data_IF_108263235768
#
_entry.id   IF_108263235768
#
_cell.length_a   1.000
_cell.length_b   1.000
_cell.length_c   1.000
_cell.angle_alpha   90.00
_cell.angle_beta   90.00
_cell.angle_gamma   90.00
#
_symmetry.space_group_name_H-M   'P 1'
#
loop_
_entity.id
_entity.type
_entity.pdbx_description
1 polymer ?
#
# COMPACT_ATOMS: atom_id res chain seq x y z
N UNK A 1 20.63 -30.47 5.15
CA UNK A 1 20.59 -29.95 3.33
C UNK A 1 20.25 -28.06 3.45
N UNK A 2 21.24 -27.59 2.85
CA UNK A 2 21.37 -26.39 2.84
C UNK A 2 20.33 -25.57 1.82
N UNK A 3 19.44 -24.78 2.60
CA UNK A 3 18.24 -24.28 2.07
C UNK A 3 18.71 -23.22 0.63
N UNK A 4 18.83 -23.89 -0.88
CA UNK A 4 18.48 -23.14 -1.84
C UNK A 4 17.41 -21.86 -1.46
N UNK A 5 18.36 -20.80 -1.88
CA UNK A 5 17.30 -19.57 -2.02
C UNK A 5 17.21 -18.76 -3.41
N UNK A 6 16.15 -19.30 -3.85
CA UNK A 6 15.67 -19.38 -5.38
C UNK A 6 16.34 -17.83 -5.67
N UNK A 7 15.47 -16.97 -4.94
CA UNK A 7 15.68 -15.00 -5.02
C UNK A 7 17.34 -14.69 -5.18
N UNK A 8 18.25 -15.43 -4.59
CA UNK A 8 19.31 -14.55 -4.46
C UNK A 8 20.55 -15.50 -5.57
N UNK A 9 19.87 -16.39 -5.95
CA UNK A 9 21.21 -17.99 -6.59
C UNK A 9 20.37 -17.86 -8.33
N UNK A 10 19.23 -17.52 -8.63
CA UNK A 10 19.17 -18.28 -9.55
C UNK A 10 19.24 -16.97 -10.83
N UNK A 11 20.45 -17.05 -11.64
CA UNK A 11 20.41 -16.11 -13.12
C UNK A 11 19.22 -16.38 -13.96
N UNK A 12 18.53 -15.70 -13.94
CA UNK A 12 17.30 -15.14 -15.25
C UNK A 12 17.45 -14.33 -15.75
N UNK A 13 16.38 -14.06 -17.16
CA UNK A 13 16.79 -13.11 -17.59
C UNK A 13 14.73 -12.74 -17.25
N UNK A 14 15.57 -11.14 -16.84
CA UNK A 14 13.67 -10.76 -15.88
C UNK A 14 12.93 -10.37 -16.71
N UNK A 15 12.66 -9.93 -18.03
CA UNK A 15 12.01 -9.84 -19.45
C UNK A 15 11.40 -8.41 -19.21
N UNK A 16 10.07 -7.85 -18.70
CA UNK A 16 9.44 -7.47 -18.90
C UNK A 16 9.78 -6.17 -17.41
N UNK A 17 10.22 -7.02 -17.02
CA UNK A 17 10.40 -5.78 -15.75
C UNK A 17 11.43 -4.85 -15.60
N UNK A 18 12.74 -5.40 -16.84
CA UNK A 18 14.00 -4.97 -16.44
C UNK A 18 13.70 -3.52 -17.75
N UNK A 19 12.63 -3.14 -18.43
CA UNK A 19 11.79 -1.99 -19.36
C UNK A 19 12.45 -0.82 -18.18
N UNK A 20 11.72 -0.84 -17.09
CA UNK A 20 11.81 0.61 -16.45
C UNK A 20 13.54 1.07 -16.38
N UNK A 21 14.71 -0.27 -16.16
CA UNK A 21 16.33 0.36 -16.39
C UNK A 21 16.15 0.97 -17.83
N UNK A 22 15.65 0.14 -18.57
CA UNK A 22 16.19 0.64 -19.77
C UNK A 22 15.20 2.37 -20.60
N UNK A 23 14.19 2.48 -20.02
CA UNK A 23 13.85 3.84 -20.19
C UNK A 23 14.53 4.86 -18.99
N UNK A 24 14.63 3.94 -17.93
CA UNK A 24 15.47 4.91 -16.96
C UNK A 24 16.61 5.92 -17.57
N UNK A 25 17.48 4.94 -17.96
CA UNK A 25 18.71 5.21 -19.16
C UNK A 25 18.18 6.14 -19.94
N UNK A 26 17.05 6.33 -20.86
CA UNK A 26 17.24 6.97 -21.97
C UNK A 26 16.55 8.37 -21.63
N UNK A 27 15.26 7.98 -20.57
CA UNK A 27 15.32 9.16 -19.50
C UNK A 27 16.34 9.98 -18.85
N UNK A 28 17.01 9.56 -18.48
CA UNK A 28 18.72 10.54 -17.53
C UNK A 28 19.69 10.47 -18.90
N UNK A 29 19.65 10.17 -19.90
CA UNK A 29 20.26 10.92 -21.11
C UNK A 29 19.72 11.58 -21.58
N UNK A 30 18.60 12.20 -21.27
CA UNK A 30 17.62 13.39 -22.42
C UNK A 30 16.84 12.83 -23.27
N UNK A 31 17.09 11.89 -23.78
CA UNK A 31 16.50 11.18 -25.22
C UNK A 31 15.07 10.97 -25.26
N UNK A 32 14.57 10.35 -23.89
CA UNK A 32 13.61 10.05 -23.76
C UNK A 32 12.57 11.47 -22.84
N UNK A 33 11.51 11.66 -23.47
CA UNK A 33 10.27 12.81 -22.35
C UNK A 33 8.98 11.85 -22.30
N UNK A 34 8.09 12.53 -21.46
CA UNK A 34 6.98 11.52 -21.11
C UNK A 34 6.06 11.80 -22.24
N UNK A 35 6.10 12.83 -23.44
CA UNK A 35 5.05 13.01 -24.06
C UNK A 35 5.93 12.50 -25.73
N UNK A 36 6.66 12.24 -25.87
CA UNK A 36 7.54 11.18 -26.67
C UNK A 36 6.30 9.85 -27.19
N UNK A 37 6.39 9.89 -28.86
CA UNK A 37 5.18 8.49 -28.61
C UNK A 37 6.05 7.21 -29.99
N UNK A 38 5.54 6.58 -29.95
CA UNK A 38 5.60 5.42 -31.26
C UNK A 38 4.99 4.54 -31.61
N UNK A 39 4.72 4.49 -33.30
CA UNK A 39 3.87 3.83 -33.35
C UNK A 39 4.19 2.26 -33.51
N UNK A 40 3.19 1.46 -32.67
CA UNK A 40 3.74 -0.26 -32.70
C UNK A 40 3.20 -0.84 -33.66
N UNK A 41 2.14 -0.12 -34.49
CA UNK A 41 1.19 -0.85 -35.25
C UNK A 41 0.42 -1.99 -35.18
N UNK A 42 0.68 -3.15 -35.71
CA UNK A 42 -0.18 -4.27 -35.50
C UNK A 42 0.54 -5.43 -34.28
N UNK A 43 1.14 -4.76 -33.90
CA UNK A 43 1.92 -5.17 -32.52
C UNK A 43 2.93 -6.73 -32.99
N UNK A 44 3.47 -6.32 -34.35
CA UNK A 44 4.29 -7.28 -34.97
C UNK A 44 5.12 -6.38 -35.37
N UNK A 45 6.85 -6.36 -35.34
CA UNK A 45 7.82 -5.41 -35.86
C UNK A 45 9.41 -6.00 -36.44
N UNK A 46 9.06 -6.38 -37.44
CA UNK A 46 10.63 -6.99 -38.17
C UNK A 46 11.91 -5.83 -37.37
N UNK A 47 12.70 -6.48 -37.06
CA UNK A 47 13.72 -6.18 -36.36
C UNK A 47 15.55 -7.10 -36.52
N UNK A 48 16.41 -6.49 -37.54
CA UNK A 48 17.42 -7.64 -38.19
C UNK A 48 16.86 -8.90 -38.36
N UNK A 49 16.43 -9.02 -38.80
CA UNK A 49 15.66 -10.36 -39.54
C UNK A 49 14.64 -11.12 -38.14
N UNK A 50 14.76 -10.86 -37.28
CA UNK A 50 14.27 -11.27 -36.34
C UNK A 50 12.82 -10.14 -36.08
N UNK A 51 11.32 -11.20 -35.52
CA UNK A 51 10.32 -10.00 -35.86
C UNK A 51 9.97 -10.10 -33.92
N UNK A 52 9.87 -8.79 -33.65
CA UNK A 52 9.70 -8.08 -32.30
C UNK A 52 8.33 -8.38 -31.90
N UNK A 53 7.72 -8.82 -30.88
CA UNK A 53 5.89 -8.86 -30.76
C UNK A 53 5.63 -8.65 -29.51
N UNK A 54 4.22 -7.48 -29.61
CA UNK A 54 3.62 -7.19 -28.76
C UNK A 54 2.48 -8.61 -27.98
N UNK A 55 2.32 -8.98 -26.65
CA UNK A 55 1.26 -9.50 -26.21
C UNK A 55 -0.04 -9.87 -27.12
N UNK A 56 -0.20 -8.34 -27.70
CA UNK A 56 -1.89 -8.68 -28.51
C UNK A 56 -1.85 -8.46 -29.61
N UNK A 57 -0.51 -8.97 -30.28
CA UNK A 57 -0.50 -8.83 -31.61
C UNK A 57 -1.41 -10.05 -32.84
N UNK A 58 -1.79 -10.55 -31.67
CA UNK A 58 -3.09 -11.57 -32.93
C UNK A 58 -4.84 -10.74 -32.65
N UNK A 59 -4.42 -9.67 -31.68
CA UNK A 59 -5.55 -8.74 -30.92
C UNK A 59 -5.54 -7.57 -32.15
N UNK A 60 -4.54 -7.47 -33.08
CA UNK A 60 -4.62 -6.02 -33.71
C UNK A 60 -3.17 -5.29 -33.47
N UNK A 61 -2.83 -5.48 -32.53
CA UNK A 61 -1.35 -4.34 -31.87
C UNK A 61 -2.34 -3.61 -31.12
N UNK A 62 -1.21 -2.28 -30.71
CA UNK A 62 -1.71 -1.19 -29.63
C UNK A 62 -1.68 0.01 -30.59
N UNK A 63 -1.26 0.26 -31.97
CA UNK A 63 -1.19 1.26 -32.61
C UNK A 63 -0.40 2.08 -32.38
N UNK A 64 -0.59 3.43 -31.90
CA UNK A 64 0.37 5.02 -31.22
C UNK A 64 0.05 4.93 -29.80
N UNK A 65 1.22 4.88 -28.98
CA UNK A 65 1.77 4.58 -27.76
C UNK A 65 2.55 5.52 -27.00
N UNK A 66 2.40 6.61 -26.18
CA UNK A 66 3.07 7.26 -25.80
C UNK A 66 3.94 6.68 -24.67
N UNK A 67 5.14 7.00 -24.07
CA UNK A 67 6.34 6.65 -23.19
C UNK A 67 5.71 5.92 -21.50
N UNK A 68 4.59 6.43 -21.10
CA UNK A 68 3.48 5.57 -19.79
C UNK A 68 3.30 4.70 -20.88
N UNK A 69 2.37 4.81 -21.75
CA UNK A 69 1.56 4.20 -22.32
C UNK A 69 2.26 2.75 -22.79
N UNK A 70 3.49 3.00 -23.37
CA UNK A 70 4.69 1.60 -23.51
C UNK A 70 4.74 0.71 -22.37
N UNK A 71 5.14 1.64 -20.95
CA UNK A 71 5.25 0.69 -19.72
C UNK A 71 3.80 -0.26 -19.45
N UNK A 72 2.74 1.10 -19.02
CA UNK A 72 1.45 1.06 -19.25
C UNK A 72 0.76 -0.91 -19.58
N UNK A 73 1.19 -0.89 -21.18
CA UNK A 73 1.18 -2.10 -21.70
C UNK A 73 1.80 -2.99 -21.84
N UNK A 74 3.46 -2.79 -21.31
CA UNK A 74 4.49 -3.62 -21.27
C UNK A 74 4.63 -3.70 -22.83
N UNK A 75 4.79 -2.59 -23.89
CA UNK A 75 5.15 -3.41 -25.28
C UNK A 75 6.43 -3.49 -25.63
N UNK A 76 6.76 -4.81 -25.87
CA UNK A 76 7.90 -5.02 -26.48
C UNK A 76 8.95 -3.91 -27.56
N UNK A 77 7.64 -3.89 -28.63
CA UNK A 77 8.25 -2.65 -29.89
C UNK A 77 8.32 -1.34 -29.63
N UNK A 78 7.53 -0.95 -28.73
CA UNK A 78 7.49 0.71 -27.93
C UNK A 78 8.84 0.64 -27.42
N UNK A 79 9.28 -0.27 -26.26
CA UNK A 79 11.04 -0.21 -26.10
C UNK A 79 11.90 -0.43 -26.64
N UNK A 80 11.81 -1.62 -27.55
CA UNK A 80 13.07 -1.91 -28.16
C UNK A 80 13.21 -0.59 -29.59
N UNK A 81 12.17 -0.38 -30.18
CA UNK A 81 12.00 1.02 -31.18
C UNK A 81 12.78 2.28 -30.62
N UNK A 82 12.68 2.38 -29.45
CA UNK A 82 13.01 3.74 -28.44
C UNK A 82 14.12 3.49 -28.47
N UNK A 83 14.53 2.45 -27.80
CA UNK A 83 16.12 2.09 -27.23
C UNK A 83 16.99 2.33 -28.53
N UNK A 84 16.85 1.25 -29.42
CA UNK A 84 17.20 0.94 -31.14
C UNK A 84 17.78 2.38 -31.60
N UNK A 85 16.52 3.38 -31.51
CA UNK A 85 16.36 4.59 -32.14
C UNK A 85 17.79 5.40 -31.56
N UNK A 86 17.82 5.36 -29.90
CA UNK A 86 18.55 6.67 -29.74
C UNK A 86 19.91 5.40 -29.31
N UNK A 87 20.37 4.40 -29.29
CA UNK A 87 21.86 3.51 -29.16
C UNK A 87 21.93 2.88 -30.50
N UNK A 88 21.46 2.87 -31.22
CA UNK A 88 21.90 1.72 -32.27
C UNK A 88 23.47 2.10 -32.56
N UNK A 89 23.74 3.49 -33.23
CA UNK A 89 25.24 3.91 -33.29
C UNK A 89 26.35 3.62 -32.25
N UNK A 90 25.29 3.19 -30.96
CA UNK A 90 26.41 3.51 -29.22
C UNK A 90 25.77 2.61 -28.53
N UNK A 91 25.92 1.05 -28.81
CA UNK A 91 25.40 0.28 -27.70
C UNK A 91 26.19 0.42 -26.23
N UNK A 92 27.29 0.68 -26.62
CA UNK A 92 28.24 0.61 -25.24
C UNK A 92 27.43 1.79 -24.38
N UNK A 93 27.31 2.70 -24.37
CA UNK A 93 26.47 3.60 -23.87
C UNK A 93 25.24 3.44 -23.16
N UNK A 94 24.53 2.78 -23.64
CA UNK A 94 23.23 2.31 -23.27
C UNK A 94 23.61 0.97 -22.14
N UNK A 95 24.42 0.26 -22.19
CA UNK A 95 25.09 -0.57 -21.47
C UNK A 95 25.62 -0.07 -20.50
N UNK A 96 26.66 1.08 -20.49
CA UNK A 96 26.83 1.63 -19.38
C UNK A 96 26.35 2.20 -18.84
N UNK A 97 25.06 3.12 -19.34
CA UNK A 97 23.75 3.84 -18.33
C UNK A 97 23.02 2.54 -17.61
N UNK A 98 23.01 1.32 -18.42
CA UNK A 98 22.22 0.29 -17.71
C UNK A 98 23.22 -0.16 -16.09
N UNK A 99 24.29 -0.42 -16.37
CA UNK A 99 24.86 -0.80 -15.22
C UNK A 99 25.37 0.85 -14.50
N UNK A 100 24.64 1.82 -14.56
CA UNK A 100 24.92 3.22 -14.02
C UNK A 100 23.88 3.34 -13.11
N UNK A 101 22.71 2.51 -13.53
CA UNK A 101 21.14 2.06 -12.81
C UNK A 101 21.37 1.36 -11.41
N UNK A 102 22.76 0.93 -11.38
CA UNK A 102 23.14 -0.24 -10.22
C UNK A 102 22.22 -1.69 -9.99
N UNK A 103 21.65 -1.84 -11.59
CA UNK A 103 21.18 -2.86 -11.24
C UNK A 103 21.94 -4.25 -11.39
N UNK A 104 23.31 -3.77 -12.08
CA UNK A 104 24.51 -5.17 -12.39
C UNK A 104 25.43 -4.94 -11.33
N UNK A 105 24.85 -3.84 -9.76
CA UNK A 105 25.86 -4.07 -8.40
C UNK A 105 26.21 -5.50 -7.99
N UNK A 106 26.96 -5.55 -7.53
CA UNK A 106 27.27 -6.25 -6.90
C UNK A 106 27.03 -6.28 -5.32
N UNK A 107 26.42 -7.01 -5.04
CA UNK A 107 25.32 -6.63 -3.40
C UNK A 107 25.51 -7.39 -2.54
N UNK A 108 27.01 -7.97 -2.62
CA UNK A 108 27.62 -8.42 -1.71
C UNK A 108 26.95 -9.06 -0.17
N UNK A 109 25.88 -9.93 -1.05
CA UNK A 109 25.06 -10.94 0.22
C UNK A 109 25.53 -11.65 1.01
N UNK A 110 25.44 -11.98 2.24
CA UNK A 110 25.72 -12.90 3.48
C UNK A 110 24.92 -14.07 3.37
N UNK A 111 24.76 -14.60 1.80
CA UNK A 111 23.82 -15.74 1.58
C UNK A 111 24.20 -16.95 0.62
N UNK A 112 24.88 -18.04 1.27
CA UNK A 112 25.33 -19.32 0.32
C UNK A 112 24.71 -18.84 -0.75
N UNK A 113 25.33 -19.01 -2.08
CA UNK A 113 25.15 -19.59 -3.21
C UNK A 113 24.45 -17.78 -3.97
N UNK A 114 24.54 -16.46 -3.27
CA UNK A 114 24.15 -15.75 -4.00
C UNK A 114 25.00 -15.47 -5.13
N UNK A 115 24.14 -15.37 -6.65
CA UNK A 115 24.90 -15.21 -7.76
C UNK A 115 25.26 -13.37 -8.20
N UNK A 116 26.15 -13.03 -8.65
CA UNK A 116 26.40 -11.39 -8.96
C UNK A 116 25.06 -11.68 -10.71
N UNK A 117 24.39 -10.17 -10.80
CA UNK A 117 24.23 -10.07 -12.43
C UNK A 117 25.24 -10.12 -13.19
N UNK A 118 24.66 -10.94 -14.46
CA UNK A 118 25.79 -10.73 -15.56
C UNK A 118 24.85 -9.89 -16.70
N UNK A 119 25.38 -8.75 -17.10
CA UNK A 119 24.93 -8.51 -18.79
C UNK A 119 26.17 -8.04 -19.41
N UNK A 120 25.49 -8.68 -20.19
CA UNK A 120 26.71 -8.84 -21.72
C UNK A 120 27.27 -7.06 -21.91
N UNK A 121 28.08 -6.97 -22.65
CA UNK A 121 29.05 -5.56 -22.91
C UNK A 121 29.68 -5.98 -24.01
N UNK A 122 29.31 -4.93 -25.34
CA UNK A 122 29.77 -5.02 -26.65
C UNK A 122 31.54 -5.12 -26.00
N UNK A 123 31.75 -5.87 -26.88
CA UNK A 123 33.45 -5.92 -27.32
C UNK A 123 33.71 -5.13 -28.21
N UNK A 124 34.89 -4.13 -27.85
CA UNK A 124 35.58 -3.07 -28.93
C UNK A 124 35.67 -3.50 -30.44
N UNK A 125 35.64 -5.13 -30.79
CA UNK A 125 36.06 -5.55 -32.15
C UNK A 125 34.05 -5.94 -32.83
N UNK A 126 33.22 -5.84 -31.75
CA UNK A 126 31.80 -5.78 -31.86
C UNK A 126 31.72 -7.59 -31.84
N UNK A 127 32.65 -8.53 -31.86
CA UNK A 127 32.48 -9.86 -32.54
C UNK A 127 31.70 -10.46 -31.67
N UNK A 128 31.43 -9.99 -29.93
CA UNK A 128 29.80 -10.97 -29.24
C UNK A 128 29.05 -9.93 -29.30
N UNK A 129 28.53 -8.51 -30.22
CA UNK A 129 27.20 -7.93 -30.12
C UNK A 129 26.35 -8.14 -31.70
N UNK A 130 25.73 -8.86 -31.84
CA UNK A 130 24.58 -8.98 -32.75
C UNK A 130 23.81 -7.63 -33.23
N UNK A 131 23.44 -7.84 -34.30
CA UNK A 131 22.75 -6.38 -34.26
C UNK A 131 21.21 -6.33 -33.59
N UNK A 132 20.44 -7.63 -33.04
CA UNK A 132 19.61 -8.07 -32.35
C UNK A 132 19.57 -7.61 -30.51
N UNK A 133 21.28 -7.66 -30.33
CA UNK A 133 21.44 -7.38 -29.14
C UNK A 133 20.66 -6.47 -28.19
N UNK A 134 21.04 -5.16 -28.76
CA UNK A 134 20.43 -4.10 -28.05
C UNK A 134 18.85 -3.97 -27.86
N UNK A 135 17.75 -4.33 -29.12
CA UNK A 135 16.63 -4.44 -29.12
C UNK A 135 16.08 -5.31 -27.85
N UNK A 136 16.64 -6.69 -28.22
CA UNK A 136 16.44 -7.97 -26.97
C UNK A 136 16.90 -7.73 -25.30
N UNK A 137 17.95 -7.11 -25.52
CA UNK A 137 18.62 -6.58 -23.87
C UNK A 137 17.59 -5.41 -23.56
N UNK A 138 16.92 -4.50 -24.35
CA UNK A 138 15.84 -3.27 -23.91
C UNK A 138 15.02 -3.56 -23.12
N UNK A 139 14.52 -4.88 -23.81
CA UNK A 139 13.28 -5.70 -23.11
C UNK A 139 13.53 -6.87 -22.57
N UNK A 140 14.97 -7.04 -21.74
CA UNK A 140 15.40 -7.77 -20.57
C UNK A 140 15.23 -9.04 -21.12
N UNK A 141 16.29 -9.58 -22.32
CA UNK A 141 16.64 -10.81 -22.21
C UNK A 141 18.41 -10.66 -22.63
N UNK A 142 19.22 -11.37 -23.08
CA UNK A 142 20.64 -11.01 -22.66
C UNK A 142 21.19 -10.99 -21.75
N UNK A 143 20.24 -10.66 -20.51
CA UNK A 143 21.01 -10.33 -19.34
C UNK A 143 20.39 -11.51 -18.39
N UNK A 144 21.24 -11.90 -17.17
CA UNK A 144 21.01 -12.71 -16.49
C UNK A 144 21.04 -11.97 -14.86
N UNK A 145 19.84 -11.80 -14.13
CA UNK A 145 19.71 -11.15 -12.53
C UNK A 145 19.23 -11.94 -12.00
N UNK A 146 19.53 -12.20 -10.92
CA UNK A 146 18.31 -12.86 -9.64
C UNK A 146 17.79 -12.06 -9.18
N UNK A 147 16.44 -12.06 -8.69
CA UNK A 147 15.12 -11.61 -8.27
C UNK A 147 15.61 -10.65 -7.24
N UNK A 148 16.32 -10.89 -6.48
CA UNK A 148 16.98 -9.96 -5.32
C UNK A 148 17.21 -8.60 -5.82
N UNK A 149 18.47 -8.63 -6.98
CA UNK A 149 18.90 -7.75 -8.06
C UNK A 149 18.00 -6.55 -8.17
N UNK A 150 17.14 -7.54 -8.92
CA UNK A 150 15.96 -6.36 -9.52
C UNK A 150 14.83 -5.80 -8.39
N UNK A 151 14.80 -6.38 -7.21
CA UNK A 151 13.88 -5.86 -6.33
C UNK A 151 14.44 -4.65 -5.54
N UNK A 152 15.83 -4.68 -6.10
CA UNK A 152 17.10 -3.72 -5.34
C UNK A 152 16.68 -2.62 -6.30
N UNK A 153 16.76 -2.97 -7.45
CA UNK A 153 16.74 -1.66 -8.65
C UNK A 153 15.31 -0.90 -8.29
N UNK A 154 14.15 -1.39 -8.17
CA UNK A 154 12.76 -0.93 -7.31
C UNK A 154 12.81 -0.33 -6.38
N UNK A 155 13.69 -1.08 -5.52
CA UNK A 155 14.17 -0.15 -4.05
C UNK A 155 14.71 1.03 -4.13
N UNK A 156 15.44 1.54 -5.14
CA UNK A 156 15.94 2.23 -5.35
C UNK A 156 15.29 3.73 -6.13
N UNK A 157 14.61 3.57 -6.72
CA UNK A 157 13.00 4.12 -7.52
C UNK A 157 12.83 4.55 -6.92
N UNK A 158 12.09 3.54 -5.76
CA UNK A 158 11.17 3.80 -4.42
C UNK A 158 11.68 5.00 -3.35
N UNK A 159 13.48 4.74 -3.43
CA UNK A 159 14.18 5.29 -2.06
C UNK A 159 15.26 6.94 -2.75
N UNK A 160 14.13 7.56 -4.19
CA UNK A 160 14.59 8.45 -5.10
C UNK A 160 15.69 8.59 -5.12
N UNK A 161 16.08 7.23 -5.91
CA UNK A 161 17.38 7.07 -6.44
C UNK A 161 18.16 6.65 -5.61
N UNK A 162 18.21 6.36 -4.30
CA UNK A 162 19.58 5.87 -3.33
C UNK A 162 19.46 4.68 -3.59
N UNK A 163 20.15 3.81 -3.84
CA UNK A 163 20.14 2.21 -3.76
C UNK A 163 21.35 2.08 -2.60
N UNK A 164 20.56 1.16 -1.50
CA UNK A 164 20.90 0.20 -0.36
C UNK A 164 21.43 -0.79 -0.47
N UNK A 165 22.44 -1.70 0.28
CA UNK A 165 23.00 -2.71 -0.13
C UNK A 165 21.61 -3.56 1.38
N UNK A 166 21.08 -4.38 1.10
CA UNK A 166 19.46 -5.39 1.65
C UNK A 166 20.91 -5.93 2.88
N UNK A 167 20.04 -6.01 3.75
CA UNK A 167 20.52 -5.83 5.49
C UNK A 167 19.39 -6.70 6.09
N UNK A 168 19.94 -8.02 6.19
CA UNK A 168 18.59 -9.02 6.66
C UNK A 168 18.96 -9.48 8.68
N UNK A 169 19.68 -8.39 8.93
CA UNK A 169 20.14 -8.64 10.49
C UNK A 169 20.56 -6.56 10.93
N UNK A 170 19.49 -6.65 11.65
CA UNK A 170 19.57 -5.21 12.10
C UNK A 170 20.87 -4.85 13.15
N UNK A 171 21.09 -5.58 14.11
CA UNK A 171 21.42 -5.47 15.27
C UNK A 171 20.96 -7.32 15.94
N UNK A 172 22.45 -7.51 16.97
CA UNK A 172 22.48 -8.65 17.85
C UNK A 172 22.27 -7.92 19.19
N UNK A 173 21.26 -8.78 19.89
CA UNK A 173 20.81 -8.22 21.02
C UNK A 173 21.68 -9.17 22.25
N UNK A 174 21.72 -9.14 23.49
CA UNK A 174 21.85 -9.84 24.14
C UNK A 174 20.81 -9.53 25.95
N UNK A 175 20.14 -9.75 26.20
CA UNK A 175 19.51 -9.65 27.32
C UNK A 175 18.46 -8.39 27.16
N UNK A 176 18.33 -8.03 25.74
CA UNK A 176 17.52 -6.69 25.53
C UNK A 176 18.59 -5.69 24.99
N UNK A 177 19.91 -6.05 25.44
CA UNK A 177 20.73 -4.76 24.96
C UNK A 177 21.25 -4.94 23.78
N UNK A 178 21.51 -4.29 22.66
CA UNK A 178 22.02 -4.14 21.36
C UNK A 178 23.72 -4.01 21.51
N UNK A 179 23.99 -5.78 21.23
CA UNK A 179 25.68 -5.57 21.41
C UNK A 179 26.61 -5.49 20.10
N UNK A 180 26.13 -5.56 18.86
CA UNK A 180 26.45 -5.29 17.75
C UNK A 180 25.10 -4.80 17.56
N UNK A 181 25.49 -3.34 16.13
CA UNK A 181 24.52 -2.87 15.03
C UNK A 181 24.98 -3.21 13.83
N UNK A 182 24.35 -3.33 12.98
CA UNK A 182 24.98 -3.42 11.70
C UNK A 182 24.32 -1.99 11.05
N UNK A 183 24.85 -0.85 10.40
CA UNK A 183 24.94 0.05 9.77
C UNK A 183 24.41 0.08 8.50
N UNK A 184 23.14 1.19 7.89
CA UNK A 184 22.87 0.82 6.48
C UNK A 184 23.94 1.48 5.71
N UNK A 185 24.34 0.50 5.06
CA UNK A 185 25.15 0.68 3.34
C UNK A 185 24.58 1.28 2.21
N UNK A 186 24.99 2.41 1.91
CA UNK A 186 24.91 2.85 0.43
C UNK A 186 25.90 2.69 -0.74
N UNK A 187 24.97 1.72 -1.29
CA UNK A 187 25.43 0.93 -3.01
C UNK A 187 25.73 2.18 -3.83
N UNK A 188 24.54 3.28 -3.85
CA UNK A 188 24.79 4.48 -5.33
C UNK A 188 24.03 5.64 -4.41
N UNK A 189 24.75 6.50 -4.72
CA UNK A 189 23.97 7.71 -3.99
C UNK A 189 23.22 8.30 -4.62
N UNK A 190 22.79 7.98 -5.95
CA UNK A 190 22.28 8.51 -7.06
C UNK A 190 22.46 7.44 -8.02
N UNK A 191 20.97 6.37 -8.71
CA UNK A 191 21.01 5.86 -9.67
C UNK A 191 20.86 6.72 -11.10
N UNK A 192 20.26 7.49 -11.25
CA UNK A 192 19.37 8.70 -12.40
C UNK A 192 19.59 9.61 -11.68
N UNK A 193 19.37 11.02 -12.68
CA UNK A 193 18.77 11.91 -12.20
C UNK A 193 17.43 11.86 -11.48
N UNK A 194 17.22 13.24 -10.84
CA UNK A 194 15.84 12.86 -9.71
C UNK A 194 15.08 13.69 -10.56
N UNK A 195 14.91 13.91 -11.43
CA UNK A 195 13.96 14.10 -12.45
C UNK A 195 13.30 12.81 -13.52
N UNK A 196 14.15 12.22 -13.87
CA UNK A 196 14.31 10.50 -14.53
C UNK A 196 13.31 10.04 -13.51
N UNK A 197 14.08 9.59 -12.14
CA UNK A 197 13.72 9.08 -10.78
C UNK A 197 12.18 9.54 -11.05
N UNK A 198 12.13 10.83 -10.68
CA UNK A 198 10.85 10.87 -10.80
C UNK A 198 9.33 10.76 -11.96
N UNK A 199 10.08 10.90 -12.97
CA UNK A 199 9.05 10.71 -14.10
C UNK A 199 8.96 8.22 -14.32
N UNK A 200 10.42 8.21 -14.37
CA UNK A 200 9.57 7.02 -13.42
C UNK A 200 8.83 6.29 -12.64
N UNK A 201 8.86 6.95 -11.34
CA UNK A 201 7.90 6.48 -10.80
C UNK A 201 6.49 6.83 -10.83
N UNK A 202 6.43 7.86 -11.67
CA UNK A 202 5.00 7.97 -12.58
C UNK A 202 4.37 7.05 -12.93
N UNK A 203 5.61 6.19 -13.85
CA UNK A 203 5.19 5.62 -14.97
C UNK A 203 4.99 4.41 -14.14
N UNK A 204 5.76 3.72 -13.37
CA UNK A 204 5.27 2.35 -12.75
C UNK A 204 4.00 3.13 -11.69
N UNK A 205 3.73 3.42 -11.21
CA UNK A 205 2.50 3.97 -10.43
C UNK A 205 1.39 3.51 -11.43
N UNK A 206 0.98 4.53 -12.75
CA UNK A 206 0.47 4.20 -14.18
C UNK A 206 0.44 2.66 -14.03
N UNK A 207 1.30 2.03 -14.47
CA UNK A 207 1.19 0.77 -14.71
C UNK A 207 0.22 -0.30 -13.88
N UNK A 208 0.22 0.31 -12.47
CA UNK A 208 -0.58 -0.16 -11.71
C UNK A 208 -2.26 0.42 -11.48
N UNK A 209 -2.18 1.44 -11.79
CA UNK A 209 -3.63 1.98 -11.30
C UNK A 209 -3.93 2.08 -13.09
N UNK A 210 -3.70 2.32 -14.12
CA UNK A 210 -4.23 2.03 -15.48
C UNK A 210 -3.94 0.79 -16.16
N UNK A 211 -2.54 0.40 -16.25
CA UNK A 211 -2.19 -0.68 -17.05
C UNK A 211 -2.37 -2.25 -16.62
N UNK A 212 -1.22 -2.92 -17.51
CA UNK A 212 -1.35 -4.10 -16.72
C UNK A 212 -1.25 -4.51 -15.48
N UNK A 213 -1.01 -4.02 -15.10
CA UNK A 213 -0.61 -4.54 -12.88
C UNK A 213 -1.81 -3.83 -12.47
N UNK A 214 -3.12 -3.26 -12.62
CA UNK A 214 -4.12 -3.48 -11.77
C UNK A 214 -4.55 -4.23 -10.96
N UNK A 215 -4.03 -5.62 -10.92
CA UNK A 215 -4.28 -6.80 -10.34
C UNK A 215 -3.47 -6.63 -9.38
N UNK A 216 -2.51 -5.78 -9.41
CA UNK A 216 -1.64 -5.92 -7.75
C UNK A 216 -1.66 -4.52 -7.25
N UNK A 217 -2.83 -3.48 -7.44
CA UNK A 217 -3.40 -2.59 -6.70
C UNK A 217 -4.49 -2.89 -5.65
N UNK A 218 -4.30 -1.94 -4.40
CA UNK A 218 -4.96 -1.99 -3.72
C UNK A 218 -6.42 -0.89 -3.61
N UNK A 219 -7.13 -0.91 -2.84
CA UNK A 219 -8.35 0.42 -2.81
C UNK A 219 -7.66 1.16 -1.23
N UNK A 220 -6.90 0.67 -0.61
CA UNK A 220 -6.04 0.98 0.26
C UNK A 220 -5.25 2.34 0.54
N UNK A 221 -4.51 2.11 -0.28
CA UNK A 221 -3.39 2.51 -0.92
C UNK A 221 -2.86 2.57 -2.42
N UNK A 222 -2.01 3.48 -2.80
CA UNK A 222 -1.52 3.11 -4.27
C UNK A 222 -0.11 2.53 -4.20
N UNK A 223 -0.04 1.95 -5.19
CA UNK A 223 1.21 0.91 -5.35
C UNK A 223 1.71 0.91 -6.89
N UNK A 224 3.21 1.05 -6.97
CA UNK A 224 3.72 0.86 -8.15
C UNK A 224 4.53 0.09 -8.72
N UNK A 225 4.66 -0.42 -9.82
CA UNK A 225 5.33 -1.56 -10.14
C UNK A 225 4.89 -2.10 -11.53
N UNK A 226 5.73 -3.26 -12.02
CA UNK A 226 6.00 -3.96 -13.67
C UNK A 226 5.73 -5.38 -13.54
N UNK A 227 4.99 -5.76 -14.49
CA UNK A 227 4.64 -6.96 -14.89
C UNK A 227 5.84 -7.98 -15.31
N UNK A 228 5.92 -8.64 -15.47
CA UNK A 228 7.43 -9.49 -16.25
C UNK A 228 6.38 -10.65 -16.62
N UNK A 229 6.86 -11.23 -17.96
CA UNK A 229 6.63 -12.51 -18.61
C UNK A 229 7.70 -12.76 -19.43
N UNK A 230 8.84 -13.94 -18.95
CA UNK A 230 9.99 -13.93 -19.71
C UNK A 230 10.19 -15.87 -19.99
N UNK A 231 9.79 -15.89 -21.34
CA UNK A 231 10.03 -17.73 -21.63
C UNK A 231 11.75 -17.98 -21.56
N UNK A 232 11.64 -18.86 -20.72
CA UNK A 232 13.08 -19.46 -20.59
C UNK A 232 13.50 -20.18 -21.56
N UNK A 233 14.78 -19.67 -21.48
CA UNK A 233 15.61 -20.59 -22.47
C UNK A 233 16.69 -21.62 -21.84
N UNK A 234 16.64 -22.24 -22.89
CA UNK A 234 17.18 -24.13 -22.09
C UNK A 234 18.35 -23.96 -23.38
N UNK A 235 19.43 -25.33 -23.31
CA UNK A 235 20.54 -25.76 -24.50
C UNK A 235 19.61 -25.74 -25.66
N UNK A 236 18.50 -25.96 -26.00
CA UNK A 236 17.80 -26.92 -26.99
C UNK A 236 16.54 -25.57 -27.42
N UNK A 237 16.82 -24.25 -26.81
CA UNK A 237 16.54 -23.30 -27.44
C UNK A 237 15.33 -22.90 -26.38
N UNK A 238 14.02 -21.73 -26.45
CA UNK A 238 12.83 -21.83 -25.41
C UNK A 238 12.15 -23.09 -25.17
N UNK A 239 11.27 -22.82 -23.75
CA UNK A 239 11.26 -23.94 -23.44
C UNK A 239 9.94 -23.31 -23.33
N UNK A 240 9.29 -24.61 -22.63
CA UNK A 240 7.60 -24.57 -22.79
C UNK A 240 6.91 -23.57 -20.96
N UNK A 241 8.24 -23.29 -20.36
CA UNK A 241 8.25 -22.54 -19.47
C UNK A 241 8.65 -21.49 -19.06
N UNK A 242 7.80 -20.94 -18.61
CA UNK A 242 7.88 -19.20 -18.41
C UNK A 242 7.94 -19.08 -16.79
N UNK A 243 8.87 -17.80 -16.74
CA UNK A 243 8.99 -16.91 -15.49
C UNK A 243 8.41 -15.93 -15.81
N UNK A 244 7.15 -16.04 -14.70
CA UNK A 244 6.29 -14.58 -14.87
C UNK A 244 6.77 -14.29 -13.18
N UNK A 245 6.72 -12.39 -13.16
CA UNK A 245 6.97 -11.62 -12.50
C UNK A 245 6.40 -10.67 -11.81
N UNK A 246 5.89 -9.82 -10.75
CA UNK A 246 5.98 -8.70 -10.84
C UNK A 246 6.45 -8.04 -9.54
N UNK A 247 7.37 -6.79 -9.96
CA UNK A 247 8.11 -6.12 -8.59
C UNK A 247 7.69 -4.95 -8.73
N UNK A 248 8.12 -4.46 -7.59
CA UNK A 248 7.17 -2.91 -7.36
C UNK A 248 7.35 -2.67 -5.79
N UNK A 249 6.70 -1.05 -5.17
CA UNK A 249 6.81 -0.72 -4.05
C UNK A 249 5.84 -0.34 -3.87
N UNK A 250 5.63 -0.12 -2.41
CA UNK A 250 3.97 0.96 -1.63
C UNK A 250 4.65 1.41 -0.40
N UNK A 251 3.29 1.82 -0.31
CA UNK A 251 2.74 3.00 -0.98
C UNK A 251 3.55 3.92 -1.90
N UNK A 252 3.23 4.11 -3.02
CA UNK A 252 3.99 4.65 -4.19
C UNK A 252 4.42 6.06 -3.65
N UNK A 253 3.31 7.27 -2.99
CA UNK A 253 3.56 8.42 -2.42
C UNK A 253 4.58 8.47 -1.20
N UNK A 254 4.73 7.57 -0.65
CA UNK A 254 5.68 7.20 0.73
C UNK A 254 6.08 5.86 0.28
N UNK A 255 6.94 5.49 -0.35
CA UNK A 255 7.91 4.14 -0.11
C UNK A 255 8.23 3.61 0.83
N UNK A 256 7.42 2.73 1.54
CA UNK A 256 8.24 2.04 2.57
C UNK A 256 8.67 0.60 2.76
N UNK A 257 7.71 -0.21 1.65
CA UNK A 257 8.12 -1.58 1.87
C UNK A 257 8.40 -1.87 0.06
N UNK A 258 8.83 -2.40 -0.69
CA UNK A 258 9.72 -3.34 -1.82
C UNK A 258 9.27 -4.58 -1.96
N UNK A 259 8.48 -5.12 -2.97
CA UNK A 259 8.46 -6.64 -3.41
C UNK A 259 8.63 -7.09 -4.40
N UNK A 260 9.29 -8.34 -4.69
CA UNK A 260 9.11 -9.04 -6.15
C UNK A 260 8.31 -10.37 -5.83
N UNK A 261 7.57 -10.82 -6.78
CA UNK A 261 6.90 -11.80 -6.85
C UNK A 261 7.14 -12.75 -7.98
N UNK A 262 8.10 -13.91 -8.09
CA UNK A 262 8.49 -14.96 -8.88
C UNK A 262 8.10 -15.98 -9.29
N UNK A 263 7.08 -16.38 -10.68
CA UNK A 263 6.63 -17.89 -10.46
C UNK A 263 6.84 -18.72 -11.78
N UNK A 264 7.12 -19.81 -11.65
CA UNK A 264 7.98 -20.61 -12.76
C UNK A 264 6.82 -21.39 -13.20
N UNK A 265 6.17 -21.31 -14.37
CA UNK A 265 4.72 -21.99 -15.19
C UNK A 265 5.42 -22.16 -15.98
N UNK A 266 4.43 -23.37 -17.01
CA UNK A 266 3.73 -23.64 -18.26
C UNK A 266 3.06 -22.67 -18.69
N UNK A 267 3.19 -22.02 -19.98
CA UNK A 267 1.80 -21.58 -20.40
C UNK A 267 0.22 -22.11 -19.83
N UNK A 268 -0.92 -21.24 -19.72
CA UNK A 268 -0.51 -20.04 -19.82
C UNK A 268 0.05 -18.96 -18.83
N UNK A 269 0.59 -18.06 -19.06
CA UNK A 269 1.10 -17.22 -18.23
C UNK A 269 1.01 -15.92 -18.32
N UNK A 270 0.97 -15.14 -16.73
CA UNK A 270 0.91 -13.49 -16.95
C UNK A 270 1.16 -13.01 -15.76
N UNK A 271 2.61 -12.58 -15.62
CA UNK A 271 2.62 -11.55 -14.39
C UNK A 271 1.86 -11.24 -13.88
N UNK A 272 0.96 -9.68 -14.20
CA UNK A 272 -0.36 -9.04 -13.80
C UNK A 272 -1.14 -10.28 -13.27
N UNK A 273 -1.51 -11.30 -14.28
CA UNK A 273 -2.54 -12.26 -13.87
C UNK A 273 -2.57 -12.73 -12.64
N UNK A 274 -1.31 -13.29 -12.19
CA UNK A 274 -0.95 -14.61 -11.45
C UNK A 274 -0.03 -13.40 -10.47
N UNK A 275 1.23 -12.95 -10.55
CA UNK A 275 2.43 -12.12 -9.56
C UNK A 275 1.30 -11.37 -9.18
N UNK A 276 0.64 -10.30 -9.84
CA UNK A 276 -0.34 -9.05 -9.21
C UNK A 276 -1.10 -9.35 -8.02
N UNK A 277 -1.98 -10.74 -7.75
CA UNK A 277 -3.08 -10.84 -7.02
C UNK A 277 -2.05 -11.03 -5.45
N UNK A 278 -0.72 -11.75 -6.24
CA UNK A 278 0.07 -12.31 -4.81
C UNK A 278 0.71 -10.91 -4.00
N UNK A 279 1.05 -10.45 -4.80
CA UNK A 279 1.85 -9.02 -4.29
C UNK A 279 0.64 -8.17 -4.04
N UNK A 280 -0.55 -7.66 -4.31
CA UNK A 280 -1.74 -7.42 -3.58
C UNK A 280 -1.96 -7.84 -1.94
N UNK A 281 -1.92 -8.98 -2.02
CA UNK A 281 -2.69 -9.69 -0.83
C UNK A 281 -1.12 -9.73 0.68
N UNK A 282 0.12 -9.65 -0.49
CA UNK A 282 1.32 -9.43 0.62
C UNK A 282 1.01 -7.85 1.17
N UNK A 283 1.06 -6.95 0.06
CA UNK A 283 1.01 -5.30 -0.02
C UNK A 283 -0.27 -5.25 1.25
N UNK A 284 -1.38 -5.56 1.31
CA UNK A 284 -2.45 -4.93 2.38
C UNK A 284 -2.26 -5.86 3.91
N UNK A 285 -1.36 -6.98 3.48
CA UNK A 285 -1.30 -7.78 4.71
C UNK A 285 -0.03 -6.77 5.94
N UNK A 286 0.70 -6.67 4.94
CA UNK A 286 1.82 -5.75 5.38
C UNK A 286 1.71 -4.38 5.83
N UNK A 287 0.83 -3.62 5.49
CA UNK A 287 0.07 -2.17 5.61
C UNK A 287 -0.62 -2.75 6.82
N UNK A 288 -1.46 -3.63 6.28
CA UNK A 288 -2.81 -3.88 7.84
C UNK A 288 -1.75 -3.88 9.16
N UNK A 289 -0.81 -4.97 9.07
CA UNK A 289 -0.14 -4.84 10.17
C UNK A 289 0.37 -3.68 10.72
N UNK A 290 0.85 -2.90 9.72
CA UNK A 290 1.49 -1.61 9.83
C UNK A 290 0.74 -0.59 11.09
N UNK A 291 -1.03 -0.88 10.61
CA UNK A 291 -1.56 -0.17 11.07
C UNK A 291 -1.65 -0.11 12.44
N UNK A 292 -2.07 -1.56 12.63
CA UNK A 292 -1.66 -2.20 14.47
C UNK A 292 -0.63 -2.11 15.01
N UNK A 293 0.89 -1.41 14.67
CA UNK A 293 1.87 -1.32 15.36
C UNK A 293 2.18 0.04 15.22
N UNK A 294 2.03 0.92 14.79
CA UNK A 294 1.69 2.37 14.30
C UNK A 294 0.76 3.00 15.10
N UNK A 295 -0.27 2.78 16.26
CA UNK A 295 -0.73 4.51 16.76
C UNK A 295 0.38 5.32 16.96
N UNK A 296 0.46 6.15 15.54
CA UNK A 296 0.89 7.49 15.28
C UNK A 296 -0.16 7.78 16.13
N UNK A 297 -0.06 8.28 17.42
CA UNK A 297 -0.68 9.82 17.94
C UNK A 297 -0.70 10.89 17.35
N UNK A 298 -0.12 11.01 16.40
CA UNK A 298 0.46 12.57 15.68
C UNK A 298 -0.68 12.79 14.80
N UNK A 299 -1.19 11.95 14.16
CA UNK A 299 -1.99 11.91 12.32
C UNK A 299 -3.23 11.31 12.54
N UNK A 300 -3.80 11.14 13.90
CA UNK A 300 -5.21 10.00 13.75
C UNK A 300 -5.99 11.77 13.34
N UNK A 301 -6.04 12.39 12.60
CA UNK A 301 -7.47 13.24 12.27
C UNK A 301 -8.30 12.47 12.06
N UNK A 302 -8.32 10.92 12.39
CA UNK A 302 -10.07 10.27 12.55
C UNK A 302 -10.60 10.61 13.11
N UNK A 303 -11.66 11.27 12.51
CA UNK A 303 -12.92 11.04 13.26
C UNK A 303 -13.11 10.34 14.16
N UNK A 304 -12.81 10.48 15.30
CA UNK A 304 -13.51 9.15 16.32
C UNK A 304 -14.84 9.28 16.36
N UNK A 305 -15.73 8.50 15.88
CA UNK A 305 -16.68 8.46 16.12
C UNK A 305 -17.26 8.36 17.64
N UNK A 306 -17.79 9.38 18.46
CA UNK A 306 -17.21 9.76 20.00
C UNK A 306 -18.89 9.06 20.20
N UNK A 307 -18.44 7.83 20.87
CA UNK A 307 -19.95 7.51 21.31
C UNK A 307 -20.64 8.11 21.69
N UNK A 308 -22.03 7.87 21.46
CA UNK A 308 -23.21 8.31 22.29
C UNK A 308 -23.48 7.96 23.47
N UNK A 309 -23.23 8.59 24.53
CA UNK A 309 -23.43 7.94 25.89
C UNK A 309 -24.52 8.43 26.67
N UNK A 310 -25.31 7.59 26.90
CA UNK A 310 -26.89 8.02 27.62
C UNK A 310 -26.14 8.26 29.16
N UNK A 311 -27.47 9.78 29.39
CA UNK A 311 -27.70 10.12 30.44
C UNK A 311 -27.45 8.64 31.60
N UNK A 312 -26.96 9.24 32.77
CA UNK A 312 -27.23 8.12 34.02
C UNK A 312 -25.99 8.81 34.69
N UNK A 313 -25.59 7.50 35.68
CA UNK A 313 -24.26 7.67 36.53
C UNK A 313 -23.06 7.97 35.51
N UNK A 314 -22.55 9.35 36.02
CA UNK A 314 -21.40 10.02 35.28
C UNK A 314 -19.86 9.57 36.16
N UNK A 315 -19.90 8.96 36.69
CA UNK A 315 -18.92 7.98 37.35
C UNK A 315 -18.57 7.05 36.46
N UNK A 316 -19.95 5.85 36.32
CA UNK A 316 -19.69 4.86 35.32
C UNK A 316 -19.44 5.48 34.13
N UNK A 317 -20.07 6.38 33.57
CA UNK A 317 -19.83 6.49 32.04
C UNK A 317 -18.38 7.55 32.10
N UNK A 318 -17.60 8.34 33.02
CA UNK A 318 -15.97 8.57 33.24
C UNK A 318 -15.42 7.01 32.77
N UNK A 319 -15.67 6.24 33.74
CA UNK A 319 -14.45 4.98 33.73
C UNK A 319 -14.87 4.47 32.67
N UNK A 320 -16.09 4.15 32.25
CA UNK A 320 -16.28 3.40 30.76
C UNK A 320 -15.27 3.86 29.40
N UNK A 321 -15.37 5.60 29.58
CA UNK A 321 -15.21 6.03 28.32
C UNK A 321 -13.34 6.46 28.70
N UNK A 322 -12.90 6.41 29.92
CA UNK A 322 -11.25 5.89 30.53
C UNK A 322 -10.99 4.47 29.72
N UNK A 323 -11.39 3.44 30.04
CA UNK A 323 -11.36 1.85 29.42
C UNK A 323 -11.04 2.16 28.04
N UNK A 324 -12.23 2.65 27.31
CA UNK A 324 -12.08 2.94 25.94
C UNK A 324 -10.88 4.02 25.22
N UNK A 325 -10.49 4.51 26.40
CA UNK A 325 -8.91 5.71 25.95
C UNK A 325 -10.28 6.50 25.39
N UNK A 326 -11.32 7.14 25.21
CA UNK A 326 -12.09 8.53 24.73
C UNK A 326 -12.54 9.44 25.72
N UNK A 327 -11.55 10.76 25.00
CA UNK A 327 -11.38 12.26 25.64
C UNK A 327 -12.91 12.31 26.38
N UNK A 328 -12.08 13.10 27.83
CA UNK A 328 -13.57 13.12 28.80
C UNK A 328 -13.34 14.78 28.96
N UNK A 329 -14.09 15.62 29.26
CA UNK A 329 -14.19 16.68 29.74
C UNK A 329 -15.78 16.70 31.00
N UNK A 330 -15.55 16.72 32.28
CA UNK A 330 -16.11 16.42 33.42
C UNK A 330 -16.00 17.91 34.24
N UNK A 331 -16.81 18.35 34.83
CA UNK A 331 -17.10 18.89 36.28
C UNK A 331 -17.60 18.13 37.58
N UNK A 332 -17.29 16.68 37.41
CA UNK A 332 -17.53 15.49 38.43
C UNK A 332 -17.08 16.17 39.59
N UNK A 333 -18.06 16.39 41.13
CA UNK A 333 -17.54 16.12 42.11
C UNK A 333 -16.94 15.20 42.94
N UNK A 334 -15.66 14.87 43.31
CA UNK A 334 -15.10 14.05 43.47
C UNK A 334 -14.93 13.00 44.57
N UNK A 335 -16.28 13.63 45.15
CA UNK A 335 -16.95 12.36 45.91
C UNK A 335 -18.35 12.48 46.11
N UNK A 336 -19.28 11.30 45.64
CA UNK A 336 -20.50 11.03 46.11
C UNK A 336 -21.23 10.44 44.66
N UNK A 337 -22.24 10.34 44.75
CA UNK A 337 -22.93 9.64 43.24
C UNK A 337 -23.30 11.21 42.47
N UNK A 338 -23.22 11.01 41.17
CA UNK A 338 -23.11 12.07 40.00
C UNK A 338 -24.16 11.40 38.94
N UNK A 339 -24.71 12.16 38.70
CA UNK A 339 -26.58 11.67 37.57
C UNK A 339 -26.27 12.87 37.08
N UNK A 340 -26.32 12.87 35.82
CA UNK A 340 -26.40 13.73 34.55
C UNK A 340 -26.23 12.97 33.19
N UNK A 341 -26.12 14.05 32.48
CA UNK A 341 -26.72 13.92 30.88
C UNK A 341 -24.80 14.50 30.51
N UNK A 342 -24.87 13.05 29.05
CA UNK A 342 -23.32 13.25 28.32
C UNK A 342 -23.55 13.67 27.12
N UNK A 343 -22.92 14.58 26.57
CA UNK A 343 -22.58 15.41 24.88
C UNK A 343 -22.03 14.47 24.50
N UNK A 344 -21.95 14.07 23.33
CA UNK A 344 -20.73 13.45 22.46
C UNK A 344 -20.52 14.61 21.53
N UNK A 345 -18.91 15.04 20.96
CA UNK A 345 -18.79 15.50 19.74
C UNK A 345 -17.36 15.82 20.01
N UNK A 346 -16.83 15.97 18.49
CA UNK A 346 -15.48 16.94 18.60
C UNK A 346 -14.07 15.60 19.05
N UNK A 347 -14.36 13.95 19.41
CA UNK A 347 -13.18 12.98 19.88
C UNK A 347 -13.45 13.24 21.31
N UNK A 348 -14.61 14.02 22.16
CA UNK A 348 -14.31 14.24 23.43
C UNK A 348 -16.31 13.42 24.02
N UNK A 349 -16.20 13.17 25.27
CA UNK A 349 -17.46 12.96 25.80
C UNK A 349 -17.40 14.35 26.97
N UNK A 350 -18.43 15.31 26.79
CA UNK A 350 -18.62 16.12 28.12
C UNK A 350 -19.91 15.20 28.97
N UNK A 351 -19.49 15.25 30.28
CA UNK A 351 -20.35 14.49 31.26
C UNK A 351 -21.09 16.82 32.17
N UNK A 352 -22.01 16.54 32.33
CA UNK A 352 -22.62 17.27 32.80
C UNK A 352 -23.71 16.83 33.80
N UNK A 353 -22.98 17.25 35.06
CA UNK A 353 -23.63 16.82 36.14
C UNK A 353 -25.01 18.05 36.64
N UNK A 354 -26.00 17.35 37.11
CA UNK A 354 -27.50 18.03 37.34
C UNK A 354 -27.31 17.75 38.61
N UNK A 355 -27.48 19.39 39.15
CA UNK A 355 -27.92 19.82 40.57
C UNK A 355 -29.11 18.67 41.35
N UNK A 356 -28.42 18.02 41.88
CA UNK A 356 -29.16 16.67 42.93
C UNK A 356 -31.52 17.34 42.86
N UNK A 357 -32.05 16.60 42.74
CA UNK A 357 -33.31 16.60 42.65
C UNK A 357 -33.03 16.68 44.62
N UNK A 358 -34.29 18.06 44.85
CA UNK A 358 -34.86 17.97 46.48
C UNK A 358 -35.65 16.93 46.82
N UNK A 359 -35.19 16.37 48.47
CA UNK A 359 -35.48 15.05 48.42
C UNK A 359 -37.40 14.85 48.62
N UNK A 360 -37.87 13.96 47.76
CA UNK A 360 -39.31 13.44 47.76
C UNK A 360 -39.55 14.46 46.00
N UNK A 361 -39.06 14.71 45.35
CA UNK A 361 -39.34 15.14 43.60
C UNK A 361 -38.66 14.59 42.40
N UNK A 362 -39.00 14.62 41.92
CA UNK A 362 -39.31 14.01 40.94
C UNK A 362 -38.00 14.59 40.00
N UNK A 363 -37.23 13.76 39.48
CA UNK A 363 -36.16 14.01 38.94
C UNK A 363 -35.88 13.88 36.74
N UNK A 364 -35.51 14.71 36.79
CA UNK A 364 -35.70 14.53 35.21
C UNK A 364 -34.50 13.51 34.84
N UNK A 365 -35.61 12.86 33.83
CA UNK A 365 -34.84 11.58 33.47
C UNK A 365 -34.86 11.18 31.84
N UNK A 366 -34.97 12.40 31.61
CA UNK A 366 -34.68 12.58 30.00
C UNK A 366 -33.37 11.75 29.01
N UNK A 367 -33.01 11.17 28.15
CA UNK A 367 -32.29 10.73 28.13
C UNK A 367 -31.71 9.76 28.50
N UNK A 368 -31.57 9.00 29.74
CA UNK A 368 -31.39 8.19 30.73
C UNK A 368 -31.45 6.87 30.27
N UNK A 369 -30.22 5.91 30.13
CA UNK A 369 -30.66 4.84 30.19
C UNK A 369 -31.52 3.86 30.64
N UNK A 370 -31.83 3.01 30.19
CA UNK A 370 -32.91 2.27 31.13
C UNK A 370 -32.57 2.03 32.55
N UNK A 371 -31.91 0.94 32.89
CA UNK A 371 -31.05 0.39 34.19
C UNK A 371 -30.72 1.77 34.99
N UNK A 372 -30.37 2.67 34.56
CA UNK A 372 -30.08 4.21 35.56
C UNK A 372 -31.07 4.38 35.68
N UNK A 373 -32.53 4.63 35.29
CA UNK A 373 -33.59 5.64 35.58
C UNK A 373 -34.37 4.70 36.13
N UNK A 374 -34.45 3.04 36.26
CA UNK A 374 -35.05 2.07 37.17
C UNK A 374 -34.63 2.72 38.39
N UNK A 375 -33.14 2.18 38.58
CA UNK A 375 -32.30 2.35 39.78
C UNK A 375 -32.95 3.17 40.60
N UNK A 376 -32.45 4.78 40.15
CA UNK A 376 -32.67 5.88 40.61
C UNK A 376 -34.03 5.94 41.45
N UNK A 377 -35.31 5.83 40.45
CA UNK A 377 -36.85 5.89 41.01
C UNK A 377 -36.98 4.76 42.17
N UNK A 378 -36.40 3.64 41.93
CA UNK A 378 -36.70 2.35 43.00
C UNK A 378 -35.97 2.87 44.02
N UNK A 379 -34.64 3.27 44.31
CA UNK A 379 -34.10 3.93 45.32
C UNK A 379 -35.32 5.27 45.74
N UNK A 380 -35.35 5.88 45.15
CA UNK A 380 -36.93 6.92 46.05
C UNK A 380 -38.29 5.91 46.20
N UNK A 381 -37.85 4.66 46.11
CA UNK A 381 -39.34 3.59 46.39
C UNK A 381 -40.47 4.10 45.49
N UNK A 382 -40.27 4.74 44.40
CA UNK A 382 -41.21 4.18 43.18
C UNK A 382 -41.30 3.04 42.51
N UNK A 383 -42.49 2.48 42.07
CA UNK A 383 -43.20 1.88 40.75
C UNK A 383 -42.48 1.98 39.72
N UNK A 384 -41.80 1.46 39.04
CA UNK A 384 -41.73 1.59 37.54
C UNK A 384 -42.02 0.67 36.42
N UNK A 385 -42.81 0.83 35.45
CA UNK A 385 -42.97 0.32 34.30
C UNK A 385 -42.68 0.99 33.09
N UNK A 386 -41.69 0.62 32.21
CA UNK A 386 -41.12 0.74 31.23
C UNK A 386 -41.90 -0.19 29.74
N UNK A 387 -41.71 0.89 28.83
CA UNK A 387 -42.04 0.68 27.78
C UNK A 387 -41.34 0.48 26.38
N UNK A 388 -40.83 0.09 25.24
CA UNK A 388 -39.89 0.70 24.23
C UNK A 388 -38.56 -0.02 24.28
N UNK A 389 -37.48 0.71 23.74
CA UNK A 389 -36.62 0.14 23.42
C UNK A 389 -35.94 1.03 23.40
N UNK A 390 -33.98 1.58 23.76
CA UNK A 390 -33.36 2.63 24.05
C UNK A 390 -33.26 3.45 25.23
N UNK A 391 -33.09 4.74 25.04
CA UNK A 391 -33.22 5.75 26.35
C UNK A 391 -34.67 6.40 26.58
N UNK A 392 -34.92 6.61 27.93
CA UNK A 392 -35.99 7.38 28.13
C UNK A 392 -36.21 9.01 27.75
N UNK A 393 -37.25 8.50 26.52
CA UNK A 393 -37.69 9.63 26.16
C UNK A 393 -38.72 10.61 26.78
N UNK A 394 -39.36 10.48 27.51
CA UNK A 394 -41.02 11.08 28.72
C UNK A 394 -41.18 10.18 29.44
N UNK A 395 -41.37 10.71 30.97
CA UNK A 395 -41.69 10.04 31.83
C UNK A 395 -43.17 10.46 31.95
N UNK A 396 -44.03 9.80 32.79
CA UNK A 396 -45.75 9.94 33.26
C UNK A 396 -45.63 10.92 34.46
N UNK A 397 -44.59 11.06 35.25
CA UNK A 397 -44.78 12.42 36.40
C UNK A 397 -43.71 13.17 35.89
N UNK A 398 -43.98 14.45 36.08
CA UNK A 398 -42.95 15.92 35.14
C UNK A 398 -42.06 16.11 36.23
N UNK A 399 -40.44 16.17 35.96
CA UNK A 399 -39.44 17.13 36.28
C UNK A 399 -40.13 17.60 37.63
N UNK A 400 -39.37 17.66 39.01
CA UNK A 400 -39.70 18.44 39.99
C UNK A 400 -41.06 18.44 41.07
N UNK A 401 -41.92 17.43 40.70
CA UNK A 401 -43.28 17.35 41.03
C UNK A 401 -42.74 16.39 42.47
N UNK A 402 -43.36 16.67 43.22
CA UNK A 402 -43.51 15.69 44.36
C UNK A 402 -44.51 14.14 44.24
N UNK A 403 -43.51 13.52 45.11
CA UNK A 403 -43.83 12.11 44.81
C UNK A 403 -43.60 11.42 46.23
N UNK A 404 -44.76 10.35 46.02
CA UNK A 404 -44.52 9.72 47.55
C UNK A 404 -44.32 8.30 47.23
N UNK A 405 -43.38 7.19 48.24
CA UNK A 405 -43.54 5.97 47.99
C UNK A 405 -44.51 4.91 47.52
N UNK A 406 -44.06 4.31 46.72
CA UNK A 406 -45.15 3.35 45.86
C UNK A 406 -45.83 4.21 45.22
N UNK A 407 -45.46 5.00 44.94
CA UNK A 407 -46.20 5.79 43.36
C UNK A 407 -45.70 5.17 42.29
N UNK A 408 -46.47 4.80 41.09
CA UNK A 408 -46.57 4.41 40.02
C UNK A 408 -45.96 5.03 38.78
N UNK A 409 -44.50 5.28 38.18
CA UNK A 409 -43.93 5.53 36.89
C UNK A 409 -43.64 5.10 35.80
N UNK A 410 -44.21 5.99 34.79
CA UNK A 410 -44.19 5.02 33.53
C UNK A 410 -43.08 5.56 32.66
N UNK A 411 -42.13 5.06 31.74
CA UNK A 411 -40.97 5.60 30.92
C UNK A 411 -41.20 5.07 29.28
N UNK A 412 -41.69 5.63 28.81
CA UNK A 412 -41.58 5.37 27.52
C UNK A 412 -40.16 5.93 27.12
N UNK A 413 -39.81 4.48 26.22
CA UNK A 413 -38.52 4.46 25.75
C UNK A 413 -38.42 4.82 24.09
N UNK A 414 -37.43 5.22 23.33
CA UNK A 414 -37.38 5.24 22.20
C UNK A 414 -35.35 5.12 21.85
N UNK A 415 -35.51 4.69 20.74
CA UNK A 415 -34.39 4.94 20.33
C UNK A 415 -34.24 6.01 19.34
N UNK A 416 -32.64 6.46 19.28
CA UNK A 416 -32.32 8.09 18.38
C UNK A 416 -32.21 7.76 17.30
N UNK A 417 -33.40 8.80 16.81
CA UNK A 417 -33.29 7.86 15.10
C UNK A 417 -31.60 8.84 14.60
N UNK A 418 -31.23 8.20 13.39
CA UNK A 418 -29.83 8.39 13.18
C UNK A 418 -30.03 9.72 12.58
N UNK A 419 -28.84 10.79 12.72
CA UNK A 419 -29.12 11.87 11.95
C UNK A 419 -29.12 10.98 10.33
N UNK A 420 -29.30 12.20 9.66
CA UNK A 420 -29.57 11.63 7.89
C UNK A 420 -28.37 11.77 8.02
N UNK A 421 -28.06 11.18 6.69
CA UNK A 421 -26.37 11.02 6.63
C UNK A 421 -26.48 11.80 5.50
N UNK A 422 -25.14 12.93 5.72
CA UNK A 422 -24.92 14.24 4.55
C UNK A 422 -24.86 13.61 3.48
N UNK A 423 -25.77 13.81 2.80
CA UNK A 423 -25.51 13.77 0.78
C UNK A 423 -24.27 13.80 0.56
N UNK A 424 -23.68 12.85 0.26
CA UNK A 424 -22.47 13.08 -0.87
C UNK A 424 -22.37 13.82 -1.61
N UNK A 425 -21.53 15.19 -2.10
CA UNK A 425 -21.66 15.92 -2.96
C UNK A 425 -21.19 15.26 -4.48
N UNK A 426 -21.95 15.42 -5.45
CA UNK A 426 -22.12 14.72 -6.49
C UNK A 426 -20.49 15.40 -7.35
N UNK A 427 -19.94 13.80 -8.12
CA UNK A 427 -18.72 15.25 -8.76
C UNK A 427 -18.80 15.65 -9.80
N UNK A 428 -18.48 17.15 -9.65
CA UNK A 428 -18.22 17.71 -11.13
C UNK A 428 -17.44 17.31 -12.17
#
# INVERSE_FOLDING_TARGET
>A
KEMDVDAVKNLLEPGSVFKPVSFLVAMNDGYMVMNDWVDTGCGIRPMYGRNMKDHNHRSGGYGVLTVPQILQKSSNIGVSVLIDKFYHNQPEKFVDGVYSTGIAEDLHLPIPGYAKPRIRRPLPDGSNWSKTALPWMSIGYETQIPPISTLNFYNGIANNGKMLQPRFVKAILKNGEVVKEFPVKVIREQMASPEAVKKMQICLEQVVSIGLGKKAGSKQFHASGKTGTAQIWTKSGFSTEYLISFAGYFPSENPKYSCIVCIRKTAPASGGGMCGPVFRRVSETVMAQQRNNTYDKARDTVHVLTPKVAAGDLHRAKALADDLKVGVSSNLPESGSAWGSCESGGGVVALNAETPAAAGRMPDLSGYGLRDAVFRLEKMGLRVTANGSGRVKKQSIAPGTAVERGASVSLPLAIDEAAPQAEKPEPK
#
